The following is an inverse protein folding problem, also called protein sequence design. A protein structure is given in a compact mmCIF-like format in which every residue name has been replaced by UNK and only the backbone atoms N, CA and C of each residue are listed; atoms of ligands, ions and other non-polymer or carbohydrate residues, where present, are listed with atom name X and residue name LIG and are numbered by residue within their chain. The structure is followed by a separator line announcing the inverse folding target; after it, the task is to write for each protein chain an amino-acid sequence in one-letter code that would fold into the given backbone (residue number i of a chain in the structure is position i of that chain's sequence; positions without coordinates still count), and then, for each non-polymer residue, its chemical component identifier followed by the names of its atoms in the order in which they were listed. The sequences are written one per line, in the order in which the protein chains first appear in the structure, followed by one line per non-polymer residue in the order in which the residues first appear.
data_IF_949874968662
#
_entry.id   IF_949874968662
#
_cell.length_a   1.000
_cell.length_b   1.000
_cell.length_c   1.000
_cell.angle_alpha   90.00
_cell.angle_beta   90.00
_cell.angle_gamma   90.00
#
_symmetry.space_group_name_H-M   'P 1'
#
loop_
_entity.id
_entity.type
_entity.pdbx_description
1 polymer ?
#
# COMPACT_ATOMS: atom_id res chain seq x y z
N UNK A 1 -11.43 17.39 5.62
CA UNK A 1 -10.34 17.73 6.20
C UNK A 1 -9.14 16.47 6.23
N UNK A 2 -7.14 16.51 5.44
CA UNK A 2 -7.10 15.25 5.20
C UNK A 2 -6.68 14.69 6.89
N UNK A 3 -6.61 13.59 7.02
CA UNK A 3 -5.93 12.87 8.47
C UNK A 3 -5.44 12.17 7.85
N UNK A 4 -4.02 11.28 8.85
CA UNK A 4 -3.78 10.06 8.70
C UNK A 4 -3.98 9.51 10.49
N UNK A 5 -4.61 9.01 10.42
CA UNK A 5 -5.25 8.01 11.37
C UNK A 5 -4.24 6.75 11.57
N UNK A 6 -4.69 5.71 12.81
CA UNK A 6 -4.19 4.55 12.97
C UNK A 6 -5.29 3.13 13.01
N UNK A 7 -4.21 2.28 12.51
CA UNK A 7 -5.93 0.70 12.34
C UNK A 7 -6.34 0.86 13.06
N UNK A 8 -6.02 0.88 14.76
CA UNK A 8 -6.58 0.96 16.02
C UNK A 8 -7.64 1.73 16.08
N UNK A 9 -7.39 2.87 15.76
CA UNK A 9 -8.71 3.78 15.53
C UNK A 9 -9.59 3.17 14.96
N UNK A 10 -9.63 2.29 14.05
CA UNK A 10 -10.98 1.82 13.34
C UNK A 10 -11.20 0.37 13.63
N UNK A 11 -12.34 -0.45 13.72
CA UNK A 11 -12.32 -1.50 13.98
C UNK A 11 -12.17 -2.72 12.83
N UNK A 12 -11.91 -4.35 13.39
CA UNK A 12 -11.28 -5.26 12.77
C UNK A 12 -12.38 -5.47 11.21
N UNK A 13 -11.73 -5.46 10.50
CA UNK A 13 -12.29 -5.86 8.89
C UNK A 13 -12.16 -4.04 8.26
N UNK A 14 -11.75 -3.06 8.52
CA UNK A 14 -12.13 -2.10 8.18
C UNK A 14 -10.80 -1.82 7.20
N UNK A 15 -9.64 -2.79 7.02
CA UNK A 15 -8.65 -3.20 5.75
C UNK A 15 -8.71 -3.82 4.80
N UNK A 16 -10.28 -4.87 5.37
CA UNK A 16 -10.11 -6.11 4.20
C UNK A 16 -11.01 -5.38 3.38
N UNK A 17 -12.20 -4.24 3.81
CA UNK A 17 -13.18 -3.21 3.40
C UNK A 17 -12.97 -2.86 2.35
N UNK A 18 -11.18 -1.91 2.84
CA UNK A 18 -11.37 -1.13 1.95
C UNK A 18 -10.19 -1.82 1.30
N UNK A 19 -9.67 -2.79 0.97
CA UNK A 19 -9.04 -3.62 -0.21
C UNK A 19 -10.20 -4.13 -1.13
N UNK A 20 -10.87 -4.67 -0.77
CA UNK A 20 -11.78 -4.88 -1.44
C UNK A 20 -13.11 -3.69 -2.26
N UNK A 21 -13.00 -3.19 -1.64
CA UNK A 21 -13.63 -1.69 -2.35
C UNK A 21 -12.49 -1.25 -3.41
N UNK A 22 -11.23 -0.97 -3.31
CA UNK A 22 -10.41 -0.46 -3.84
C UNK A 22 -10.13 -1.41 -5.20
N UNK A 23 -10.67 -2.71 -4.84
CA UNK A 23 -10.12 -3.24 -6.50
C UNK A 23 -11.58 -3.93 -6.91
N UNK A 24 -12.53 -3.33 -6.78
CA UNK A 24 -13.82 -4.23 -7.33
C UNK A 24 -14.27 -3.42 -8.33
N UNK A 25 -13.32 -3.10 -9.15
CA UNK A 25 -13.22 -2.70 -10.71
C UNK A 25 -13.42 -3.64 -11.95
N UNK A 26 -13.19 -5.08 -10.90
CA UNK A 26 -12.84 -6.75 -11.74
C UNK A 26 -12.64 -7.12 -10.59
N UNK A 27 -14.29 -8.38 -10.85
CA UNK A 27 -14.66 -9.54 -9.87
C UNK A 27 -13.58 -10.44 -9.69
N UNK A 28 -12.83 -10.40 -11.04
CA UNK A 28 -11.79 -11.69 -10.74
C UNK A 28 -10.46 -11.27 -9.67
N UNK A 29 -10.22 -9.88 -9.32
CA UNK A 29 -9.54 -9.64 -8.35
C UNK A 29 -9.92 -10.18 -6.92
N UNK A 30 -10.97 -10.31 -6.47
CA UNK A 30 -11.90 -10.69 -5.51
C UNK A 30 -11.58 -12.36 -5.54
N UNK A 31 -11.67 -13.03 -6.41
CA UNK A 31 -11.23 -14.45 -6.60
C UNK A 31 -10.00 -14.77 -6.67
N UNK A 32 -9.24 -13.74 -7.09
CA UNK A 32 -7.80 -14.12 -6.77
C UNK A 32 -7.06 -13.72 -4.99
N UNK A 33 -7.61 -12.86 -4.78
CA UNK A 33 -7.12 -12.45 -3.85
C UNK A 33 -7.53 -11.82 -2.12
N UNK A 34 -9.26 -12.95 -2.64
CA UNK A 34 -9.70 -12.20 -0.98
C UNK A 34 -9.31 -12.93 0.03
N UNK A 35 -9.20 -14.31 -0.06
CA UNK A 35 -8.18 -15.02 0.95
C UNK A 35 -7.10 -14.00 1.61
N UNK A 36 -6.46 -13.41 1.22
CA UNK A 36 -5.11 -12.78 1.10
C UNK A 36 -5.49 -11.17 1.13
N UNK A 37 -6.41 -10.93 1.57
CA UNK A 37 -6.98 -9.66 2.19
C UNK A 37 -7.27 -10.32 3.28
N UNK A 38 -8.03 -10.86 3.35
CA UNK A 38 -8.75 -11.25 4.72
C UNK A 38 -7.42 -11.94 5.65
N UNK A 39 -6.58 -12.27 5.28
CA UNK A 39 -5.47 -12.70 5.96
C UNK A 39 -4.35 -10.81 6.59
N UNK A 40 -4.33 -10.58 5.76
CA UNK A 40 -3.67 -8.89 6.05
C UNK A 40 -4.82 -8.38 7.13
N UNK A 41 -5.76 -8.26 6.69
CA UNK A 41 -7.07 -7.62 7.77
C UNK A 41 -6.66 -8.22 9.12
N UNK A 42 -6.35 -9.40 9.21
CA UNK A 42 -6.61 -10.57 10.34
C UNK A 42 -5.08 -10.00 11.34
N UNK A 43 -4.20 -10.36 10.39
CA UNK A 43 -2.83 -10.02 11.02
C UNK A 43 -2.88 -8.90 11.81
N UNK A 44 -3.00 -7.68 11.22
CA UNK A 44 -2.93 -6.21 11.36
C UNK A 44 -3.46 -5.93 12.81
N UNK A 45 -4.96 -6.73 12.38
CA UNK A 45 -5.81 -6.87 14.09
C UNK A 45 -5.42 -7.25 14.95
N UNK A 46 -4.84 -8.65 15.16
CA UNK A 46 -4.39 -9.07 15.63
C UNK A 46 -2.92 -8.81 16.16
N UNK A 47 -2.02 -8.18 15.58
CA UNK A 47 -0.71 -7.02 15.99
C UNK A 47 -0.87 -5.94 16.23
N UNK A 48 -1.96 -5.18 16.99
CA UNK A 48 -1.86 -3.90 16.34
C UNK A 48 -0.74 -2.72 17.23
N UNK A 49 0.40 -3.47 17.62
CA UNK A 49 1.52 -2.79 17.87
C UNK A 49 2.04 -2.21 16.64
N UNK A 50 2.30 -3.67 15.83
CA UNK A 50 2.67 -3.77 14.11
C UNK A 50 2.06 -2.66 13.61
N UNK A 51 0.42 -2.82 13.63
CA UNK A 51 -0.19 -1.93 12.43
C UNK A 51 -0.30 -0.69 12.78
N UNK A 52 0.03 -0.23 14.25
CA UNK A 52 0.17 1.27 14.46
C UNK A 52 1.65 1.85 14.18
N UNK A 53 2.49 0.99 14.76
CA UNK A 53 3.93 1.66 13.90
C UNK A 53 4.31 1.40 12.70
N UNK A 54 3.92 0.67 11.53
CA UNK A 54 4.19 0.25 10.39
C UNK A 54 3.04 0.28 8.95
N UNK A 55 2.03 1.46 9.61
CA UNK A 55 1.22 1.40 8.43
C UNK A 55 0.20 2.88 8.56
N UNK A 56 -0.82 3.32 7.77
CA UNK A 56 -1.08 4.52 8.44
C UNK A 56 -2.36 4.42 7.57
N UNK A 57 -3.75 4.87 8.14
CA UNK A 57 -5.32 5.28 7.20
C UNK A 57 -5.23 6.49 6.93
N UNK A 58 -5.65 6.59 6.04
CA UNK A 58 -5.88 8.44 5.19
C UNK A 58 -7.55 8.43 5.08
N UNK A 59 -7.52 9.78 6.10
CA UNK A 59 -9.50 9.90 6.35
C UNK A 59 -9.32 11.07 5.43
N UNK A 60 -10.91 11.22 5.16
CA UNK A 60 -11.04 12.07 4.94
C UNK A 60 -12.58 12.78 5.44
N UNK A 61 -12.26 13.85 6.31
CA UNK A 61 -13.92 14.25 7.03
C UNK A 61 -14.16 13.24 8.24
N UNK A 62 -12.50 12.34 8.92
CA UNK A 62 -12.88 11.43 9.39
C UNK A 62 -13.54 9.44 9.35
N UNK A 63 -13.72 9.91 7.84
CA UNK A 63 -14.24 8.64 7.10
C UNK A 63 -12.81 8.30 6.04
N UNK A 64 -12.22 6.83 6.62
CA UNK A 64 -11.18 5.87 6.08
C UNK A 64 -11.25 5.75 4.66
N UNK A 65 -10.64 6.62 3.73
CA UNK A 65 -10.61 6.37 2.20
C UNK A 65 -9.32 5.37 2.17
N UNK A 66 -8.60 5.03 2.36
CA UNK A 66 -7.12 4.29 2.06
C UNK A 66 -6.40 4.23 3.28
N UNK A 67 -5.02 3.39 2.55
CA UNK A 67 -4.27 2.96 3.90
C UNK A 67 -3.27 2.58 3.25
N UNK A 68 -1.97 2.45 3.91
CA UNK A 68 -0.55 2.06 3.35
C UNK A 68 -0.40 1.37 4.19
N UNK A 69 0.62 -0.18 4.11
CA UNK A 69 1.56 -0.58 5.02
C UNK A 69 2.75 -0.70 4.40
N UNK A 70 3.52 -0.87 5.65
CA UNK A 70 5.01 -1.15 5.36
C UNK A 70 5.75 -2.54 6.07
N UNK A 71 6.94 -3.17 5.41
CA UNK A 71 7.40 -4.13 5.73
C UNK A 71 8.58 -3.53 6.45
N UNK A 72 9.31 -3.73 7.70
CA UNK A 72 10.61 -3.17 7.84
C UNK A 72 11.74 -4.19 8.65
N UNK A 73 11.50 -5.13 8.58
CA UNK A 73 12.13 -6.33 8.97
C UNK A 73 13.67 -6.70 8.54
N UNK A 74 13.57 -5.81 7.39
CA UNK A 74 15.05 -5.94 6.43
C UNK A 74 15.64 -4.56 6.44
N UNK A 75 15.20 -3.79 7.86
CA UNK A 75 16.44 -2.79 7.37
C UNK A 75 17.56 -3.46 8.29
N UNK A 76 18.69 -2.44 8.15
CA UNK A 76 18.79 -1.20 7.37
C UNK A 76 18.95 -1.28 5.75
N UNK A 77 18.92 -2.49 5.29
CA UNK A 77 19.42 -2.58 4.00
C UNK A 77 17.99 -2.62 2.93
N UNK A 78 16.53 -2.34 3.51
CA UNK A 78 15.30 -1.59 2.95
C UNK A 78 14.34 -1.77 3.91
N UNK A 79 13.06 -0.91 3.59
CA UNK A 79 12.07 -1.41 3.75
C UNK A 79 10.93 -1.37 2.78
N UNK A 80 9.80 -1.83 2.15
CA UNK A 80 9.14 -2.22 1.51
C UNK A 80 7.89 -1.79 2.11
N UNK A 81 6.98 -1.13 0.89
CA UNK A 81 6.16 -0.95 0.45
C UNK A 81 4.89 -1.94 0.85
N UNK A 82 3.75 -2.45 1.48
CA UNK A 82 3.10 -3.28 1.35
C UNK A 82 2.16 -3.06 0.96
N UNK A 83 0.42 -3.46 1.34
CA UNK A 83 -0.70 -2.66 0.38
C UNK A 83 -1.15 -1.49 0.71
N UNK A 84 -0.98 -0.93 -0.19
CA UNK A 84 -1.21 0.50 -0.49
C UNK A 84 -2.68 0.55 -1.62
N UNK A 85 -3.39 1.52 -1.03
CA UNK A 85 -4.74 1.22 -1.37
C UNK A 85 -5.63 2.26 -1.70
N UNK A 86 -6.38 2.74 -2.01
CA UNK A 86 -7.27 4.32 -1.89
C UNK A 86 -8.76 3.41 -2.89
N UNK A 87 -10.27 3.92 -2.07
CA UNK A 87 -11.49 3.39 -1.91
C UNK A 87 -11.64 3.92 -3.48
N UNK A 88 -12.35 3.17 -4.25
CA UNK A 88 -12.64 3.30 -5.86
C UNK A 88 -13.52 4.53 -5.81
N UNK A 89 -14.21 5.36 -5.31
CA UNK A 89 -14.84 6.65 -5.06
C UNK A 89 -13.46 7.71 -5.28
N UNK A 90 -12.63 7.75 -4.11
CA UNK A 90 -11.60 8.42 -3.95
C UNK A 90 -10.03 7.97 -5.39
N UNK A 91 -10.29 7.49 -5.88
CA UNK A 91 -9.13 7.47 -6.46
C UNK A 91 -9.12 8.78 -7.84
N UNK A 92 -7.87 8.76 -8.66
CA UNK A 92 -7.62 9.84 -9.59
C UNK A 92 -7.72 11.32 -8.71
N UNK A 93 -7.62 11.61 -7.70
CA UNK A 93 -8.09 13.07 -6.93
C UNK A 93 -6.70 13.10 -6.20
N UNK A 94 -5.32 12.70 -6.03
CA UNK A 94 -4.33 12.86 -5.59
C UNK A 94 -4.16 12.42 -4.22
N UNK A 95 -5.67 11.84 -3.63
CA UNK A 95 -5.31 10.77 -2.51
C UNK A 95 -4.00 10.05 -2.49
N UNK A 96 -3.62 9.45 -3.07
CA UNK A 96 -2.94 7.92 -2.66
C UNK A 96 -1.03 8.81 -3.21
N UNK A 97 -1.21 10.07 -4.08
CA UNK A 97 0.04 10.36 -3.43
C UNK A 97 -0.03 10.99 -2.44
N UNK A 98 -0.72 11.51 -2.10
CA UNK A 98 -0.70 12.21 -0.48
C UNK A 98 -0.14 10.97 0.72
N UNK A 99 -0.99 9.90 0.18
CA UNK A 99 -1.12 8.39 1.15
C UNK A 99 0.61 7.81 1.16
N UNK A 100 0.95 8.16 -0.01
CA UNK A 100 2.58 7.74 -0.09
C UNK A 100 3.43 8.24 0.60
N UNK A 101 3.44 9.84 0.14
CA UNK A 101 4.46 10.84 0.45
C UNK A 101 4.60 10.57 1.87
N UNK A 102 3.34 10.72 2.61
CA UNK A 102 3.00 10.20 3.97
C UNK A 102 4.21 9.68 4.57
N UNK A 103 3.69 8.47 4.17
CA UNK A 103 4.67 7.06 4.21
C UNK A 103 6.28 6.21 4.29
N UNK A 104 6.55 7.91 2.90
CA UNK A 104 7.38 8.08 2.77
C UNK A 104 8.73 8.78 3.98
N UNK A 105 7.71 9.77 4.32
CA UNK A 105 8.01 10.40 5.01
C UNK A 105 8.36 9.84 6.89
N UNK A 106 7.53 9.13 7.07
CA UNK A 106 7.71 8.13 7.84
C UNK A 106 8.82 7.11 8.42
N UNK A 107 8.97 6.37 6.71
CA UNK A 107 9.75 5.66 6.60
C UNK A 107 11.35 5.87 6.58
N UNK A 108 11.39 7.03 6.21
CA UNK A 108 13.10 7.90 6.26
C UNK A 108 13.69 7.91 7.35
N UNK A 109 12.59 8.09 8.40
CA UNK A 109 13.30 8.40 9.83
C UNK A 109 13.78 6.80 10.20
N UNK A 110 13.93 6.56 9.50
CA UNK A 110 14.55 4.91 9.89
C UNK A 110 16.20 5.09 9.95
N UNK A 111 16.85 5.23 10.92
CA UNK A 111 18.29 5.98 11.45
C UNK A 111 19.13 4.52 10.57
N UNK A 112 20.17 4.95 9.15
CA UNK A 112 20.67 4.14 8.59
C UNK A 112 20.28 3.52 7.33
N UNK A 113 18.74 3.18 7.20
CA UNK A 113 18.15 2.92 6.13
C UNK A 113 18.71 3.36 4.97
N UNK A 114 18.94 2.22 3.69
CA UNK A 114 19.68 2.72 2.35
C UNK A 114 18.70 2.77 1.71
N UNK A 115 17.36 1.80 1.50
CA UNK A 115 16.79 2.27 0.69
C UNK A 115 15.32 2.12 0.64
N UNK A 116 14.38 2.39 0.02
CA UNK A 116 12.51 1.86 -0.33
C UNK A 116 12.65 1.41 -1.33
N UNK A 117 11.17 0.36 -0.87
CA UNK A 117 11.36 -0.42 -1.99
C UNK A 117 9.65 -1.00 -2.44
N UNK A 118 9.56 -1.19 -3.72
CA UNK A 118 8.01 -1.55 -4.02
C UNK A 118 7.62 -2.46 -4.48
N UNK A 119 6.34 -3.37 -5.17
CA UNK A 119 6.31 -4.33 -6.48
C UNK A 119 4.94 -3.72 -6.68
N UNK A 120 4.70 -3.67 -7.77
CA UNK A 120 3.42 -3.15 -8.22
C UNK A 120 3.31 -3.76 -10.17
N UNK A 121 1.86 -3.73 -10.51
CA UNK A 121 1.70 -4.57 -11.52
C UNK A 121 1.51 -3.34 -12.42
N UNK A 122 2.06 -3.57 -13.65
CA UNK A 122 2.02 -2.72 -15.21
C UNK A 122 0.75 -1.95 -15.78
N UNK A 123 -0.31 -2.79 -15.56
CA UNK A 123 -1.76 -2.55 -15.95
C UNK A 123 -2.51 -1.49 -14.58
N UNK A 124 -1.62 -1.68 -13.88
CA UNK A 124 -2.23 -0.56 -12.41
C UNK A 124 -1.86 0.83 -12.39
N UNK A 125 -2.78 1.78 -12.17
CA UNK A 125 -2.26 3.26 -12.18
C UNK A 125 -1.05 3.41 -10.82
N UNK A 126 -1.12 2.57 -10.09
CA UNK A 126 0.08 2.65 -9.15
C UNK A 126 1.55 2.59 -9.59
N UNK A 127 1.73 2.39 -10.44
CA UNK A 127 3.08 3.02 -10.97
C UNK A 127 3.56 4.41 -11.11
N UNK A 128 2.17 4.70 -11.68
CA UNK A 128 2.27 6.58 -11.52
C UNK A 128 2.70 7.16 -10.37
N UNK A 129 1.46 6.77 -9.46
CA UNK A 129 1.63 7.57 -8.00
C UNK A 129 3.51 7.14 -7.40
N UNK A 130 3.85 5.92 -7.96
CA UNK A 130 4.89 5.63 -7.07
C UNK A 130 5.91 6.66 -7.96
N UNK A 131 6.52 6.67 -8.95
CA UNK A 131 6.86 7.58 -9.84
C UNK A 131 6.79 9.10 -9.26
N UNK A 132 5.87 9.32 -9.11
CA UNK A 132 5.04 10.45 -8.75
C UNK A 132 6.22 11.29 -7.17
N UNK A 133 5.92 10.01 -6.62
CA UNK A 133 7.13 10.09 -5.27
C UNK A 133 8.59 9.89 -5.10
N UNK A 134 8.98 9.53 -6.04
CA UNK A 134 10.25 9.78 -6.45
C UNK A 134 10.85 8.19 -6.57
N UNK A 135 9.92 7.56 -6.99
CA UNK A 135 10.54 5.98 -6.93
C UNK A 135 11.08 5.27 -8.33
N UNK A 136 12.15 4.74 -8.56
CA UNK A 136 12.54 4.37 -10.30
C UNK A 136 12.49 3.14 -10.42
N UNK A 137 11.93 2.59 -11.51
CA UNK A 137 11.93 1.27 -11.93
C UNK A 137 13.18 0.62 -12.29
N UNK A 138 13.64 -0.75 -11.17
CA UNK A 138 15.09 -1.33 -11.08
C UNK A 138 15.02 -2.84 -12.11
N UNK A 139 13.68 -3.09 -11.89
CA UNK A 139 13.12 -4.46 -12.26
C UNK A 139 12.30 -4.60 -12.68
N UNK A 140 12.12 -6.05 -13.86
CA UNK A 140 10.54 -6.87 -14.20
C UNK A 140 10.41 -8.05 -14.08
N UNK A 141 9.28 -8.29 -13.94
CA UNK A 141 9.14 -9.93 -14.10
C UNK A 141 7.53 -10.28 -15.07
N UNK A 142 7.41 -11.06 -15.85
CA UNK A 142 6.47 -11.51 -15.82
C UNK A 142 5.26 -12.07 -15.05
N UNK A 143 3.92 -11.73 -15.39
CA UNK A 143 2.79 -11.89 -14.52
C UNK A 143 2.26 -13.17 -14.60
N UNK A 144 1.99 -14.16 -14.89
CA UNK A 144 1.85 -15.59 -15.16
C UNK A 144 0.13 -15.97 -14.33
N UNK A 145 0.25 -14.88 -12.89
CA UNK A 145 -1.15 -14.97 -12.64
C UNK A 145 -2.72 -14.72 -13.43
N UNK A 146 -3.86 -15.81 -13.04
CA UNK A 146 -5.06 -15.16 -13.61
C UNK A 146 -5.92 -13.97 -13.08
N UNK A 147 -5.12 -13.09 -12.82
CA UNK A 147 -5.93 -12.06 -11.51
C UNK A 147 -6.23 -10.83 -13.18
N UNK A 148 -7.17 -9.96 -13.09
CA UNK A 148 -7.42 -8.61 -14.06
C UNK A 148 -6.41 -8.46 -15.01
N UNK A 149 -5.24 -8.38 -14.41
CA UNK A 149 -3.89 -7.38 -14.72
C UNK A 149 -2.75 -8.28 -14.87
N UNK A 150 -3.04 -9.33 -15.64
CA UNK A 150 -1.61 -10.07 -16.17
C UNK A 150 -0.56 -9.48 -17.00
N UNK A 151 -0.36 -8.20 -16.33
CA UNK A 151 0.70 -7.36 -17.17
C UNK A 151 2.07 -7.79 -16.76
N UNK A 152 2.89 -7.18 -16.07
CA UNK A 152 4.33 -7.46 -15.83
C UNK A 152 4.23 -7.01 -14.16
N UNK A 153 4.98 -7.66 -13.10
CA UNK A 153 5.13 -7.34 -12.07
C UNK A 153 6.30 -6.09 -12.40
N UNK A 154 6.61 -5.30 -11.38
CA UNK A 154 7.31 -3.72 -11.49
C UNK A 154 8.04 -3.63 -10.47
N UNK A 155 9.14 -3.77 -10.15
CA UNK A 155 9.88 -3.29 -8.96
C UNK A 155 10.60 -1.97 -8.59
N UNK A 156 10.26 -1.24 -7.89
CA UNK A 156 10.91 0.49 -8.07
C UNK A 156 11.30 0.45 -6.63
N UNK A 157 12.18 1.39 -6.92
CA UNK A 157 13.03 1.95 -5.07
C UNK A 157 13.19 3.40 -5.56
N UNK A 158 13.61 4.18 -3.82
CA UNK A 158 14.39 4.87 -3.78
C UNK A 158 15.66 4.66 -3.20
N UNK A 159 16.17 5.07 -3.86
CA UNK A 159 17.77 4.82 -3.09
C UNK A 159 17.73 6.55 -2.01
N UNK A 160 18.26 6.25 -0.93
CA UNK A 160 18.61 7.03 0.37
C UNK A 160 20.01 6.87 0.54
N UNK A 161 21.03 6.33 -0.07
CA UNK A 161 22.38 6.31 -0.27
C UNK A 161 23.02 7.79 -1.18
#
# INVERSE_FOLDING_TARGET
MLEFKKFTDFPRGMMYEILADAYSYDERNKAVWDDNWHESDDFFYDNPEIAEKYGLVTCLDGYPIGFVTWDPRQRPEYVEIGHNAIREAYKRQGYGHMQLAEAISRIKKYEGLKRIIVCTNSKLIAPKNYESVGFVLYDRKANNTDSAYNGEYLYYEISLE
#
